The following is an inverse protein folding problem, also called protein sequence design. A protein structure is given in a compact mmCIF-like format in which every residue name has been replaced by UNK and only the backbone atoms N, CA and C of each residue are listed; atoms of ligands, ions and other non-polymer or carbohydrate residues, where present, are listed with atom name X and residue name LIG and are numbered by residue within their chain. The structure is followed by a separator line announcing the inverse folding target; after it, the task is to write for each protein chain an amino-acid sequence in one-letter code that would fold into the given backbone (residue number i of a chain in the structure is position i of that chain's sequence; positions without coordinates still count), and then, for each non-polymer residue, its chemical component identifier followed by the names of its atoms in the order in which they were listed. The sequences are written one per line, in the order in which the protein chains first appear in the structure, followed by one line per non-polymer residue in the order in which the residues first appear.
data_IF_167535357689
#
_entry.id   IF_167535357689
#
_cell.length_a   1.000
_cell.length_b   1.000
_cell.length_c   1.000
_cell.angle_alpha   90.00
_cell.angle_beta   90.00
_cell.angle_gamma   90.00
#
_symmetry.space_group_name_H-M   'P 1'
#
loop_
_entity.id
_entity.type
_entity.pdbx_description
1 polymer ?
#
# COMPACT_ATOMS: atom_id res chain seq x y z
N UNK A 1 -24.20 35.24 -57.45
CA UNK A 1 -23.73 35.47 -56.35
C UNK A 1 -23.97 34.46 -54.70
N UNK A 2 -22.98 33.59 -54.97
CA UNK A 2 -23.05 32.09 -53.76
C UNK A 2 -22.21 32.35 -52.96
N UNK A 3 -22.19 32.62 -51.70
CA UNK A 3 -21.08 32.64 -50.44
C UNK A 3 -20.82 31.37 -49.95
N UNK A 4 -20.01 30.94 -50.60
CA UNK A 4 -19.34 29.31 -50.03
C UNK A 4 -18.91 30.11 -48.53
N UNK A 5 -19.33 29.59 -47.36
CA UNK A 5 -19.03 29.52 -46.40
C UNK A 5 -18.34 27.95 -45.99
N UNK A 6 -16.76 28.32 -45.66
CA UNK A 6 -15.63 27.59 -45.32
C UNK A 6 -16.04 26.87 -43.39
N UNK A 7 -16.31 26.03 -42.91
CA UNK A 7 -16.40 25.91 -41.99
C UNK A 7 -15.09 24.92 -41.97
N UNK A 8 -14.03 25.98 -40.99
CA UNK A 8 -12.90 25.05 -40.74
C UNK A 8 -12.97 23.94 -39.28
N UNK A 9 -13.40 23.15 -39.07
CA UNK A 9 -13.20 21.99 -38.12
C UNK A 9 -12.19 22.05 -37.18
N UNK A 10 -11.99 22.65 -36.20
CA UNK A 10 -10.25 22.72 -35.56
C UNK A 10 -10.40 21.66 -34.85
N UNK A 11 -9.62 20.12 -35.17
CA UNK A 11 -9.53 19.02 -34.41
C UNK A 11 -8.72 19.55 -33.20
N UNK A 12 -9.59 19.65 -31.75
CA UNK A 12 -8.77 19.94 -30.46
C UNK A 12 -8.23 18.18 -30.25
N UNK A 13 -7.20 18.33 -30.66
CA UNK A 13 -6.41 17.05 -29.94
C UNK A 13 -6.44 17.24 -27.98
N UNK A 14 -6.84 16.61 -27.44
CA UNK A 14 -6.03 16.36 -26.00
C UNK A 14 -5.64 15.27 -25.76
N UNK A 15 -4.40 16.22 -25.41
CA UNK A 15 -3.41 15.24 -24.89
C UNK A 15 -3.42 14.86 -23.63
N UNK A 16 -4.13 13.57 -23.32
CA UNK A 16 -3.88 13.23 -21.76
C UNK A 16 -2.24 13.38 -21.50
N UNK A 17 -2.06 14.28 -20.47
CA UNK A 17 -1.32 14.26 -19.69
C UNK A 17 -1.23 13.04 -18.66
N UNK A 18 -1.03 12.27 -18.80
CA UNK A 18 -1.17 10.87 -17.66
C UNK A 18 -0.15 11.19 -16.60
N UNK A 19 -0.42 12.38 -15.80
CA UNK A 19 -0.25 12.77 -14.37
C UNK A 19 0.21 11.85 -13.53
N UNK A 20 1.45 11.13 -13.36
CA UNK A 20 1.38 9.67 -12.65
C UNK A 20 0.48 10.45 -10.67
N UNK A 21 -0.03 9.14 -10.47
CA UNK A 21 -1.22 9.21 -9.79
C UNK A 21 -0.43 9.45 -8.17
N UNK A 22 -0.20 10.89 -7.56
CA UNK A 22 -0.27 10.62 -6.26
C UNK A 22 -1.44 9.99 -5.32
N UNK A 23 -1.03 8.90 -4.48
CA UNK A 23 -1.70 8.44 -3.98
C UNK A 23 -2.58 8.92 -2.95
N UNK A 24 -4.13 9.37 -2.42
CA UNK A 24 -4.92 9.93 -1.99
C UNK A 24 -5.63 9.41 -1.45
N UNK A 25 -6.23 9.93 -0.14
CA UNK A 25 -6.76 9.46 0.31
C UNK A 25 -8.23 9.43 -0.01
N UNK A 26 -9.19 8.33 0.06
CA UNK A 26 -10.76 8.18 -0.48
C UNK A 26 -10.38 7.86 -1.59
N UNK A 27 -9.57 7.60 -2.69
CA UNK A 27 -9.80 7.49 -4.13
C UNK A 27 -8.58 5.53 -3.83
N UNK A 28 -9.21 4.72 -4.55
CA UNK A 28 -8.46 2.87 -4.62
C UNK A 28 -7.03 3.27 -4.80
N UNK A 29 -6.70 2.28 -3.69
CA UNK A 29 -5.35 1.94 -3.33
C UNK A 29 -4.93 1.21 -5.13
N UNK A 30 -3.48 1.84 -5.32
CA UNK A 30 -3.20 0.78 -6.37
C UNK A 30 -2.93 -0.68 -6.55
N UNK A 31 -3.09 -1.09 -7.19
CA UNK A 31 -3.23 -2.73 -7.19
C UNK A 31 -1.31 -3.15 -7.26
N UNK A 32 -0.76 -4.06 -7.10
CA UNK A 32 0.24 -4.84 -7.39
C UNK A 32 0.29 -5.74 -7.69
N UNK A 33 1.18 -6.40 -8.35
CA UNK A 33 1.88 -7.82 -7.82
C UNK A 33 2.90 -8.15 -7.22
N UNK A 34 3.37 -8.29 -6.40
CA UNK A 34 4.66 -8.71 -5.63
C UNK A 34 4.93 -9.96 -5.20
N UNK A 35 6.26 -10.63 -5.13
CA UNK A 35 6.95 -11.63 -4.89
C UNK A 35 7.03 -11.65 -3.32
N UNK A 36 6.16 -12.61 -2.39
CA UNK A 36 5.90 -12.84 -0.91
C UNK A 36 7.68 -13.41 -0.68
N UNK A 37 8.24 -13.58 0.19
CA UNK A 37 9.41 -14.52 0.44
C UNK A 37 9.19 -15.77 0.37
N UNK A 38 8.16 -16.59 -0.10
CA UNK A 38 7.82 -18.03 -0.15
C UNK A 38 7.82 -17.93 -1.50
N UNK A 39 8.11 -17.15 -2.50
CA UNK A 39 7.84 -17.27 -3.95
C UNK A 39 6.49 -16.88 -4.55
N UNK A 40 5.38 -17.15 -3.97
CA UNK A 40 3.90 -16.60 -4.31
C UNK A 40 4.06 -15.49 -4.61
N UNK A 41 3.02 -15.30 -5.74
CA UNK A 41 2.62 -13.80 -5.72
C UNK A 41 1.27 -13.33 -5.53
N UNK A 42 1.62 -11.89 -4.17
CA UNK A 42 0.30 -11.39 -3.99
C UNK A 42 0.27 -9.82 -4.72
N UNK A 43 -1.06 -10.01 -4.48
CA UNK A 43 -1.53 -9.06 -5.24
C UNK A 43 -2.54 -7.86 -3.79
N UNK A 44 -2.75 -6.82 -4.39
CA UNK A 44 -3.68 -6.10 -3.28
C UNK A 44 -5.26 -6.74 -3.21
N UNK A 45 -5.54 -6.84 -4.89
CA UNK A 45 -6.78 -7.07 -5.18
C UNK A 45 -7.06 -8.34 -4.62
N UNK A 46 -6.51 -9.55 -3.86
CA UNK A 46 -6.96 -10.51 -3.07
C UNK A 46 -7.54 -10.60 -1.81
N UNK A 47 -7.32 -9.33 -0.98
CA UNK A 47 -7.75 -8.85 0.20
C UNK A 47 -9.14 -8.24 0.01
N UNK A 48 -10.01 -7.80 -0.85
CA UNK A 48 -10.94 -7.18 -0.94
C UNK A 48 -11.90 -7.67 0.39
N UNK A 49 -12.41 -6.91 0.91
CA UNK A 49 -13.44 -7.45 2.02
C UNK A 49 -13.05 -7.29 3.33
N UNK A 50 -11.59 -6.71 3.37
CA UNK A 50 -10.90 -7.12 4.58
C UNK A 50 -10.06 -5.73 4.71
N UNK A 51 -10.00 -5.14 5.89
CA UNK A 51 -8.98 -4.10 5.98
C UNK A 51 -7.79 -4.28 5.90
N UNK A 52 -6.87 -3.50 5.27
CA UNK A 52 -5.53 -3.84 4.91
C UNK A 52 -5.05 -2.66 5.62
N UNK A 53 -3.94 -3.11 6.44
CA UNK A 53 -2.33 -2.41 6.32
C UNK A 53 -1.37 -2.57 5.33
N UNK A 54 -1.05 -1.90 4.90
CA UNK A 54 0.22 -1.57 3.60
C UNK A 54 2.08 -0.72 4.14
N UNK A 55 2.37 -1.24 4.33
CA UNK A 55 3.62 -0.94 5.24
C UNK A 55 4.43 -0.88 4.75
N UNK A 56 5.28 0.31 4.37
CA UNK A 56 6.37 -0.02 3.46
C UNK A 56 7.60 0.52 4.72
N UNK A 57 8.14 -0.50 4.28
CA UNK A 57 9.84 -0.85 5.61
C UNK A 57 11.16 -1.58 5.05
N UNK A 58 12.00 -1.54 5.90
CA UNK A 58 13.14 -1.79 6.09
C UNK A 58 13.74 -2.56 7.05
N UNK A 59 14.68 -3.46 6.91
CA UNK A 59 15.53 -4.09 7.84
C UNK A 59 15.75 -3.41 8.83
N UNK A 60 16.86 -2.41 8.14
CA UNK A 60 18.01 -1.79 8.41
C UNK A 60 16.97 -0.11 9.26
N UNK A 61 16.03 -0.30 8.97
CA UNK A 61 14.94 1.38 9.29
C UNK A 61 14.55 0.79 10.56
N UNK A 62 15.37 1.73 11.89
CA UNK A 62 15.15 1.65 12.74
C UNK A 62 13.92 2.18 13.58
N UNK A 63 13.22 3.13 12.95
CA UNK A 63 11.32 3.34 13.72
C UNK A 63 10.80 2.32 13.13
N UNK A 64 11.09 1.81 11.64
CA UNK A 64 10.08 0.79 11.03
C UNK A 64 9.97 -0.69 12.25
N UNK A 65 10.97 -0.94 12.66
CA UNK A 65 11.40 -2.08 13.69
C UNK A 65 10.33 -1.95 14.83
N UNK A 66 10.33 -0.62 15.31
CA UNK A 66 9.36 -0.46 16.75
C UNK A 66 8.28 -0.78 16.75
N UNK A 67 7.63 -0.40 14.97
CA UNK A 67 6.24 -0.97 14.62
C UNK A 67 6.01 -2.09 14.49
N UNK A 68 6.82 -3.40 13.95
CA UNK A 68 6.70 -4.70 13.98
C UNK A 68 5.63 -5.17 14.60
N UNK A 69 6.00 -5.24 16.51
CA UNK A 69 5.46 -5.52 17.32
C UNK A 69 4.03 -5.49 17.12
N UNK A 70 3.86 -4.23 16.96
CA UNK A 70 2.30 -3.60 17.29
C UNK A 70 1.86 -4.15 16.01
N UNK A 71 2.02 -4.70 14.96
CA UNK A 71 1.28 -5.35 13.86
C UNK A 71 1.32 -6.45 14.31
N UNK A 72 2.27 -6.83 14.59
CA UNK A 72 1.93 -8.56 14.85
C UNK A 72 1.06 -8.57 15.66
N UNK A 73 0.89 -7.64 17.06
CA UNK A 73 -0.20 -8.08 17.81
C UNK A 73 -1.52 -7.11 17.12
N UNK A 74 -1.78 -6.25 16.03
CA UNK A 74 -2.85 -6.26 15.96
C UNK A 74 -3.34 -7.30 14.48
N UNK A 75 -1.97 -7.98 14.09
CA UNK A 75 -2.41 -9.00 13.36
C UNK A 75 -3.16 -10.28 14.03
N UNK A 76 -2.76 -10.60 14.85
CA UNK A 76 -3.45 -11.40 16.04
C UNK A 76 -4.64 -11.04 16.41
N UNK A 77 -4.83 -10.03 16.58
CA UNK A 77 -6.05 -9.64 17.32
C UNK A 77 -6.85 -9.68 16.49
N UNK A 78 -7.32 -9.09 15.53
CA UNK A 78 -8.10 -9.16 14.54
C UNK A 78 -8.29 -10.33 13.68
N UNK A 79 -7.22 -10.89 13.94
CA UNK A 79 -7.38 -12.60 12.74
C UNK A 79 -7.56 -12.46 11.09
N UNK A 80 -6.69 -12.78 10.66
CA UNK A 80 -6.29 -12.96 8.97
C UNK A 80 -8.19 -12.61 8.05
N UNK A 81 -9.41 -12.61 8.86
CA UNK A 81 -10.40 -12.78 8.38
C UNK A 81 -10.65 -11.39 8.22
N UNK A 82 -10.73 -9.97 9.13
CA UNK A 82 -11.11 -9.28 9.18
C UNK A 82 -10.28 -8.19 9.17
N UNK A 83 -8.98 -8.64 9.16
CA UNK A 83 -7.44 -7.71 8.60
C UNK A 83 -6.59 -8.39 8.32
N UNK A 84 -5.83 -7.76 7.29
CA UNK A 84 -4.59 -8.43 6.25
C UNK A 84 -3.45 -7.20 6.72
N UNK A 85 -2.34 -7.67 7.33
CA UNK A 85 -0.73 -6.46 7.29
C UNK A 85 -0.78 -7.52 5.57
N UNK A 86 0.21 -6.37 5.44
CA UNK A 86 1.29 -6.64 4.20
C UNK A 86 2.44 -5.97 4.39
N UNK A 87 3.54 -6.05 4.62
CA UNK A 87 4.82 -5.69 5.34
C UNK A 87 5.54 -5.49 3.25
N UNK A 88 5.19 -4.34 2.84
CA UNK A 88 6.67 -3.98 1.67
C UNK A 88 7.81 -3.86 1.98
N UNK A 89 9.01 -4.94 1.83
CA UNK A 89 10.36 -4.73 1.83
C UNK A 89 10.98 -3.47 1.17
N UNK A 90 11.72 -2.57 1.29
CA UNK A 90 12.67 -1.86 0.06
C UNK A 90 13.91 -2.30 0.69
N UNK A 91 14.24 -3.16 0.86
CA UNK A 91 15.61 -3.40 0.92
C UNK A 91 15.94 -4.27 0.00
N UNK A 92 17.50 -3.83 -0.48
CA UNK A 92 18.12 -4.52 -1.60
C UNK A 92 19.12 -5.30 -1.39
N UNK A 93 19.23 -5.88 -0.34
CA UNK A 93 20.51 -6.89 -0.06
C UNK A 93 19.38 -8.17 -0.44
N UNK A 94 18.15 -8.51 -0.71
CA UNK A 94 17.88 -9.22 -1.57
C UNK A 94 16.40 -10.55 -0.28
N UNK A 95 15.44 -10.77 -0.81
CA UNK A 95 14.30 -11.37 -0.56
C UNK A 95 15.34 -12.49 1.07
N UNK A 96 16.18 -13.28 1.06
CA UNK A 96 16.83 -13.99 2.00
C UNK A 96 17.55 -13.50 3.31
N UNK A 97 17.95 -12.36 3.21
CA UNK A 97 17.91 -11.21 4.25
C UNK A 97 16.82 -11.00 4.78
N UNK A 98 15.76 -10.36 3.93
CA UNK A 98 15.04 -10.48 4.86
C UNK A 98 13.77 -11.39 5.19
N UNK A 99 14.05 -12.33 4.30
CA UNK A 99 13.50 -13.74 5.12
C UNK A 99 14.03 -14.19 6.49
N UNK A 100 15.56 -14.06 6.53
CA UNK A 100 16.20 -14.37 7.88
C UNK A 100 15.55 -13.24 8.83
N UNK A 101 15.10 -12.06 8.91
CA UNK A 101 14.60 -11.38 9.55
C UNK A 101 13.46 -11.47 10.07
N UNK A 102 12.52 -11.77 9.43
CA UNK A 102 10.95 -12.08 9.34
C UNK A 102 11.06 -13.20 10.34
N UNK A 103 11.62 -14.29 10.04
CA UNK A 103 12.30 -15.58 10.98
C UNK A 103 12.35 -14.94 12.27
N UNK A 104 13.12 -13.91 12.46
CA UNK A 104 14.41 -14.27 13.86
C UNK A 104 13.23 -13.26 14.26
N UNK A 105 12.74 -12.43 14.15
CA UNK A 105 11.44 -11.40 14.47
C UNK A 105 10.24 -11.97 14.87
N UNK A 106 9.92 -13.25 14.43
CA UNK A 106 8.71 -13.92 14.57
C UNK A 106 7.63 -13.22 13.81
N UNK A 107 7.96 -12.58 12.58
CA UNK A 107 6.70 -11.66 12.14
C UNK A 107 5.39 -12.35 11.46
N UNK A 108 4.38 -12.10 11.84
CA UNK A 108 3.06 -13.15 11.61
C UNK A 108 2.50 -13.00 10.57
N UNK A 109 2.70 -11.77 9.75
CA UNK A 109 2.06 -11.65 8.21
C UNK A 109 2.66 -11.54 7.10
N UNK A 110 2.01 -11.44 6.21
CA UNK A 110 2.44 -11.34 4.80
C UNK A 110 3.60 -10.11 4.55
N UNK A 111 4.59 -10.52 4.42
CA UNK A 111 5.68 -10.02 3.69
C UNK A 111 6.30 -9.77 2.02
N UNK A 112 6.25 -9.35 1.08
CA UNK A 112 6.68 -8.89 -0.11
C UNK A 112 7.64 -7.80 -0.66
N UNK A 113 8.17 -8.29 -1.38
CA UNK A 113 9.38 -7.44 -1.57
C UNK A 113 8.91 -6.21 -2.84
N UNK A 114 9.06 -5.29 -2.37
CA UNK A 114 9.04 -4.54 -2.94
C UNK A 114 9.73 -3.87 -4.38
N UNK A 115 9.32 -3.08 -5.28
CA UNK A 115 9.94 -2.39 -6.37
C UNK A 115 9.81 -1.24 -6.59
N UNK A 116 10.67 -0.74 -7.42
CA UNK A 116 10.86 1.13 -8.05
C UNK A 116 9.15 1.19 -8.39
N UNK A 117 8.29 0.39 -8.70
CA UNK A 117 7.28 0.33 -9.33
C UNK A 117 6.31 0.74 -8.45
N UNK A 118 6.17 -0.35 -7.46
CA UNK A 118 4.93 0.10 -6.23
C UNK A 118 4.87 0.93 -5.44
N UNK A 119 6.63 2.01 -5.32
CA UNK A 119 7.12 2.89 -4.82
C UNK A 119 6.36 4.04 -5.59
N UNK A 120 6.56 4.39 -6.92
CA UNK A 120 5.70 5.16 -7.65
C UNK A 120 4.42 5.01 -7.85
N UNK A 121 3.88 4.43 -7.37
CA UNK A 121 2.41 3.75 -7.90
C UNK A 121 1.63 5.12 -6.21
N UNK A 122 2.72 4.34 -5.27
CA UNK A 122 2.00 4.56 -3.61
C UNK A 122 2.78 5.98 -3.75
N UNK A 123 2.82 6.98 -4.71
CA UNK A 123 2.92 8.48 -4.36
C UNK A 123 4.65 8.81 -4.39
N UNK A 124 5.43 7.90 -4.42
CA UNK A 124 6.63 8.20 -4.25
C UNK A 124 7.63 7.69 -2.82
N UNK A 125 7.73 6.84 -2.92
CA UNK A 125 7.63 6.73 -0.98
C UNK A 125 9.05 7.32 -0.91
N UNK A 126 9.26 8.57 -0.10
CA UNK A 126 10.18 9.38 0.39
C UNK A 126 10.65 9.10 1.64
N UNK A 127 9.85 8.40 2.59
CA UNK A 127 10.64 8.14 3.90
C UNK A 127 10.12 6.71 4.28
N UNK A 128 10.60 5.91 5.19
CA UNK A 128 9.91 4.77 5.91
C UNK A 128 10.15 4.72 7.80
N UNK A 129 9.02 4.37 7.99
CA UNK A 129 8.04 3.71 7.66
C UNK A 129 6.96 4.79 6.96
N UNK A 130 6.47 3.80 6.16
CA UNK A 130 5.01 4.88 5.37
C UNK A 130 4.09 3.83 5.28
N UNK A 131 3.09 3.97 6.02
CA UNK A 131 1.93 3.37 6.24
C UNK A 131 0.61 3.70 5.26
N UNK A 132 -0.31 2.66 4.61
CA UNK A 132 -1.13 2.84 4.12
C UNK A 132 -2.53 1.62 5.33
N UNK A 133 -3.60 2.18 5.58
CA UNK A 133 -4.97 1.88 6.10
C UNK A 133 -5.58 2.04 5.06
N UNK A 134 -6.30 0.30 4.54
CA UNK A 134 -7.38 0.29 3.48
C UNK A 134 -8.57 -0.17 3.18
N UNK A 135 -9.29 0.39 3.04
CA UNK A 135 -11.04 -0.12 3.52
C UNK A 135 -11.15 -1.04 3.29
N UNK A 136 -12.16 -1.73 2.91
CA UNK A 136 -13.03 -3.34 2.64
C UNK A 136 -13.10 -3.41 1.22
N UNK A 137 -13.51 -1.68 0.28
CA UNK A 137 -13.33 -1.80 -0.86
C UNK A 137 -12.38 -1.15 -1.31
N UNK A 138 -10.92 -1.10 -0.84
CA UNK A 138 -9.82 -1.32 -1.41
C UNK A 138 -9.52 0.69 -1.84
N UNK A 139 -10.08 0.90 -1.13
CA UNK A 139 -9.76 2.57 -1.16
C UNK A 139 -8.65 3.25 0.36
N UNK A 140 -7.89 3.99 -0.04
CA UNK A 140 -7.15 4.18 0.77
C UNK A 140 -8.01 5.23 2.02
N UNK A 141 -8.15 4.79 3.25
CA UNK A 141 -8.67 5.39 4.87
C UNK A 141 -7.76 6.02 5.01
N UNK A 142 -5.74 5.99 5.36
CA UNK A 142 -5.07 7.24 5.64
C UNK A 142 -4.22 6.37 5.45
N UNK A 143 -2.94 7.88 4.97
CA UNK A 143 -1.61 7.39 5.24
C UNK A 143 -0.81 7.87 6.25
N UNK A 144 -0.29 7.63 6.31
CA UNK A 144 0.93 7.53 7.93
C UNK A 144 2.22 7.76 7.28
N UNK A 145 2.95 8.81 7.91
CA UNK A 145 4.34 9.08 7.26
C UNK A 145 5.13 9.20 8.94
N UNK A 146 6.04 8.39 8.93
CA UNK A 146 7.10 7.79 10.13
C UNK A 146 5.90 7.26 11.14
N UNK A 147 6.81 6.65 12.37
CA UNK A 147 5.93 5.78 13.45
C UNK A 147 4.94 6.05 13.98
N UNK A 148 4.30 5.46 14.29
CA UNK A 148 3.02 5.22 15.17
C UNK A 148 2.99 4.19 15.82
N UNK A 149 1.93 4.85 16.91
CA UNK A 149 2.12 4.18 18.42
C UNK A 149 0.92 2.81 17.83
N UNK A 150 0.64 1.72 18.36
CA UNK A 150 -0.54 0.82 18.13
C UNK A 150 -1.97 1.38 17.76
N UNK A 151 -1.91 1.85 19.08
CA UNK A 151 -3.84 2.37 19.19
C UNK A 151 -4.43 3.65 17.63
N UNK A 152 -3.14 4.45 17.38
CA UNK A 152 -3.51 4.88 16.07
C UNK A 152 -4.01 3.85 15.21
N UNK A 153 -3.48 3.09 14.46
CA UNK A 153 -4.06 1.95 13.75
C UNK A 153 -5.23 1.14 14.25
N UNK A 154 -5.20 0.75 15.29
CA UNK A 154 -6.71 -0.23 16.03
C UNK A 154 -7.37 1.09 16.19
N UNK A 155 -7.57 1.90 16.24
CA UNK A 155 -8.40 3.05 16.03
C UNK A 155 -9.00 2.84 14.54
N UNK A 156 -8.37 3.10 13.49
CA UNK A 156 -8.87 2.77 12.15
C UNK A 156 -9.33 1.65 11.66
N UNK A 157 -8.97 1.05 12.08
CA UNK A 157 -9.28 -0.85 12.14
C UNK A 157 -10.47 -0.93 12.39
N UNK A 158 -10.57 -0.49 13.91
CA UNK A 158 -12.38 -0.91 14.44
C UNK A 158 -13.07 -0.13 13.93
N UNK A 159 -12.72 1.19 13.41
CA UNK A 159 -13.86 2.43 12.37
C UNK A 159 -14.29 1.66 11.24
N UNK A 160 -13.28 0.71 10.71
CA UNK A 160 -13.41 0.55 9.48
C UNK A 160 -14.20 -0.81 9.39
N UNK A 161 -13.92 -1.12 10.71
CA UNK A 161 -15.01 -2.87 10.95
C UNK A 161 -16.02 -2.65 10.79
N UNK A 162 -16.44 -1.34 11.78
CA UNK A 162 -17.97 -1.29 12.15
C UNK A 162 -18.87 -0.59 10.55
N UNK A 163 -17.75 0.18 9.98
CA UNK A 163 -18.89 0.41 8.64
C UNK A 163 -19.70 -0.98 7.89
N UNK A 164 -20.57 -1.00 7.69
CA UNK A 164 -21.16 -1.71 7.22
C UNK A 164 -21.33 -1.87 5.73
#
# INVERSE_FOLDING_TARGET
MSRMLVIAFSLLVFLSCSMGGTTKVGKAAPDFQLPSLDGRQVSLSQFRGKVVILDFWATWCKPCRLELPHFAALQQEFGTEALQIIGVSLDQAGSDEVASFVREWKIPYIVVMGNGKVVRDYGGIRGIPTTFVIDKQGNVYRKYVGYRDKEVFEKDIRALLEKV
#
